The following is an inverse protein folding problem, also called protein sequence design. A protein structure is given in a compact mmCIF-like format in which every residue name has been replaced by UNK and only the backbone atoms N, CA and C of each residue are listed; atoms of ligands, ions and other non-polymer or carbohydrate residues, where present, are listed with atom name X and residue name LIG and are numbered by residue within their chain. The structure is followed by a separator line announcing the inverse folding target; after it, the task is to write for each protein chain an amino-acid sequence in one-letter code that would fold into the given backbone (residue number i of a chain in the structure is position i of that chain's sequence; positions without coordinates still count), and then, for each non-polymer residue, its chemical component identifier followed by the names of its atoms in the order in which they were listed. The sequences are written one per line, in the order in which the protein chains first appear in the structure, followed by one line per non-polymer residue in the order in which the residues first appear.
data_IF_245516555723
#
_entry.id   IF_245516555723
#
_cell.length_a   1.000
_cell.length_b   1.000
_cell.length_c   1.000
_cell.angle_alpha   90.00
_cell.angle_beta   90.00
_cell.angle_gamma   90.00
#
_symmetry.space_group_name_H-M   'P 1'
#
loop_
_entity.id
_entity.type
_entity.pdbx_description
1 polymer ?
#
# COMPACT_ATOMS: atom_id res chain seq x y z
N UNK A 1 8.08 -42.48 16.32
CA UNK A 1 8.97 -41.26 15.15
C UNK A 1 7.98 -40.29 14.77
N UNK A 2 7.84 -39.17 15.53
CA UNK A 2 7.96 -38.16 15.07
C UNK A 2 8.79 -36.87 14.51
N UNK A 3 8.49 -36.68 13.33
CA UNK A 3 9.97 -35.81 12.75
C UNK A 3 9.69 -34.32 12.92
N UNK A 4 11.18 -34.50 13.93
CA UNK A 4 11.17 -33.29 14.55
C UNK A 4 11.71 -32.08 13.86
N UNK A 5 10.88 -31.78 12.98
CA UNK A 5 11.29 -30.78 12.41
C UNK A 5 10.31 -29.81 11.40
N UNK A 6 9.05 -29.59 12.22
CA UNK A 6 8.41 -28.58 11.82
C UNK A 6 8.97 -27.21 12.47
N UNK A 7 9.29 -26.17 11.73
CA UNK A 7 9.22 -25.37 12.03
C UNK A 7 8.41 -24.63 12.32
N UNK A 8 9.10 -23.34 13.20
CA UNK A 8 7.84 -22.71 14.28
C UNK A 8 6.99 -22.41 13.14
N UNK A 9 6.98 -22.02 12.22
CA UNK A 9 5.72 -21.27 11.29
C UNK A 9 4.51 -22.15 11.15
N UNK A 10 4.91 -23.53 11.10
CA UNK A 10 3.83 -24.81 11.46
C UNK A 10 3.34 -24.83 12.80
N UNK A 11 3.55 -24.90 13.62
CA UNK A 11 3.09 -24.83 15.25
C UNK A 11 2.10 -23.33 15.09
N UNK A 12 2.83 -21.89 14.48
CA UNK A 12 1.75 -20.96 15.00
C UNK A 12 0.48 -21.00 13.82
N UNK A 13 0.54 -21.60 12.53
CA UNK A 13 -0.31 -21.97 11.67
C UNK A 13 -1.26 -23.03 12.17
N UNK A 14 -0.90 -23.46 13.09
CA UNK A 14 -1.60 -24.69 13.88
C UNK A 14 -2.31 -23.89 14.97
N UNK A 15 -1.70 -23.44 15.56
CA UNK A 15 -2.97 -22.36 16.92
C UNK A 15 -3.81 -21.13 16.12
N UNK A 16 -3.68 -20.92 14.97
CA UNK A 16 -4.23 -20.10 14.87
C UNK A 16 -5.52 -21.02 14.19
N UNK A 17 -5.54 -21.93 13.40
CA UNK A 17 -6.53 -22.82 13.19
C UNK A 17 -7.54 -23.26 14.04
N UNK A 18 -6.55 -23.85 15.57
CA UNK A 18 -7.27 -24.45 16.06
C UNK A 18 -8.56 -23.52 17.13
N UNK A 19 -8.01 -22.62 17.65
CA UNK A 19 -8.46 -21.10 18.28
C UNK A 19 -9.83 -20.01 17.50
N UNK A 20 -9.74 -20.52 15.90
CA UNK A 20 -10.92 -19.83 15.04
C UNK A 20 -12.01 -19.84 15.69
N UNK A 21 -12.98 -18.76 15.46
CA UNK A 21 -12.71 -17.86 14.50
C UNK A 21 -12.58 -16.58 14.96
N UNK A 22 -11.63 -15.83 14.33
CA UNK A 22 -10.84 -14.71 14.45
C UNK A 22 -12.06 -13.39 14.07
N UNK A 23 -11.87 -12.39 14.49
CA UNK A 23 -12.50 -11.24 14.15
C UNK A 23 -11.41 -9.92 13.42
N UNK A 24 -9.88 -10.28 14.20
CA UNK A 24 -8.79 -9.98 13.74
C UNK A 24 -7.85 -10.47 14.29
N UNK A 25 -7.05 -10.55 13.00
CA UNK A 25 -5.50 -11.54 12.50
C UNK A 25 -4.09 -10.48 12.54
N UNK A 26 -3.68 -10.35 12.74
CA UNK A 26 -2.30 -9.36 12.59
C UNK A 26 -1.18 -10.46 11.83
N UNK A 27 -1.02 -10.84 10.74
CA UNK A 27 0.67 -11.51 10.20
C UNK A 27 1.33 -10.60 10.06
N UNK A 28 2.65 -10.65 11.04
CA UNK A 28 3.36 -9.82 11.01
C UNK A 28 4.90 -10.46 11.50
N UNK A 29 5.62 -11.35 10.46
CA UNK A 29 6.37 -12.41 10.35
C UNK A 29 7.91 -12.03 9.67
N UNK A 30 9.37 -11.92 9.92
CA UNK A 30 10.36 -11.72 9.44
C UNK A 30 10.27 -12.01 7.98
N UNK A 31 10.17 -11.25 6.88
CA UNK A 31 10.21 -11.41 5.43
C UNK A 31 8.77 -11.35 4.59
N UNK A 32 8.56 -12.50 3.98
CA UNK A 32 7.69 -12.92 3.31
C UNK A 32 6.36 -13.40 4.19
N UNK A 33 5.06 -12.90 4.01
CA UNK A 33 3.70 -13.20 5.14
C UNK A 33 2.79 -14.08 4.14
N UNK A 34 3.27 -15.14 2.69
CA UNK A 34 2.52 -15.91 2.22
C UNK A 34 2.52 -16.86 3.00
N UNK A 35 3.74 -17.31 3.06
CA UNK A 35 3.19 -18.72 3.79
C UNK A 35 2.44 -18.99 5.40
N UNK A 36 1.55 -17.61 5.90
CA UNK A 36 0.52 -17.49 6.55
C UNK A 36 -0.94 -17.29 6.42
N UNK A 37 -0.94 -17.01 5.08
CA UNK A 37 -2.33 -16.32 4.50
C UNK A 37 -3.09 -16.67 4.50
N UNK A 38 -3.14 -18.20 4.17
CA UNK A 38 -4.03 -19.10 3.82
C UNK A 38 -4.44 -19.86 5.23
N UNK A 39 -3.51 -19.77 6.16
CA UNK A 39 -4.25 -20.12 7.78
C UNK A 39 -4.76 -19.02 7.87
N UNK A 40 -4.21 -17.80 8.14
CA UNK A 40 -4.84 -16.56 8.84
C UNK A 40 -6.21 -16.51 8.03
N UNK A 41 -6.29 -16.26 6.65
CA UNK A 41 -7.59 -16.34 5.91
C UNK A 41 -8.61 -17.08 6.62
N UNK A 42 -8.40 -18.27 6.62
CA UNK A 42 -9.25 -19.43 6.64
C UNK A 42 -9.76 -19.30 8.35
N UNK A 43 -9.20 -18.45 9.18
CA UNK A 43 -9.46 -18.23 10.88
C UNK A 43 -10.17 -17.07 10.75
N UNK A 44 -10.02 -16.69 10.03
CA UNK A 44 -11.22 -14.97 10.43
C UNK A 44 -12.53 -15.65 10.30
N UNK A 45 -13.29 -14.81 10.97
CA UNK A 45 -14.92 -14.83 10.76
C UNK A 45 -15.66 -14.53 9.63
N UNK A 46 -16.75 -14.98 9.58
CA UNK A 46 -17.29 -14.67 8.52
C UNK A 46 -17.58 -12.84 7.61
N UNK A 47 -17.08 -12.07 8.70
CA UNK A 47 -16.49 -10.76 8.69
C UNK A 47 -15.53 -10.62 9.60
N UNK A 48 -14.02 -10.08 9.33
CA UNK A 48 -13.42 -9.83 10.13
C UNK A 48 -12.08 -9.17 9.35
N UNK A 49 -10.85 -8.18 10.32
CA UNK A 49 -10.15 -7.81 9.33
C UNK A 49 -8.88 -8.52 9.59
N UNK A 50 -8.23 -8.18 8.04
CA UNK A 50 -6.33 -9.07 8.50
C UNK A 50 -5.32 -7.82 8.21
N UNK A 51 -4.65 -8.02 9.00
CA UNK A 51 -2.97 -6.91 8.94
C UNK A 51 -2.12 -7.74 8.19
N UNK A 52 -1.54 -7.68 7.47
CA UNK A 52 -0.32 -7.89 6.75
C UNK A 52 0.76 -6.72 6.48
N UNK A 53 1.86 -7.46 7.05
CA UNK A 53 3.21 -7.07 7.01
C UNK A 53 4.27 -7.49 6.13
N UNK A 54 4.60 -7.37 4.89
CA UNK A 54 5.79 -7.68 4.20
C UNK A 54 6.95 -6.77 4.52
N UNK A 55 7.79 -8.12 4.82
CA UNK A 55 9.82 -6.93 4.83
C UNK A 55 10.64 -7.72 3.99
N UNK A 56 9.69 -8.46 3.27
CA UNK A 56 10.80 -8.93 1.57
C UNK A 56 10.65 -7.91 0.84
N UNK A 57 10.56 -6.85 1.36
CA UNK A 57 10.39 -5.73 0.18
C UNK A 57 10.84 -5.76 -0.99
N UNK A 58 12.81 -6.18 -1.21
CA UNK A 58 13.33 -6.72 -2.43
C UNK A 58 12.84 -7.60 -3.38
N UNK A 59 11.74 -8.44 -2.99
CA UNK A 59 10.75 -8.92 -3.90
C UNK A 59 9.58 -8.52 -4.28
N UNK A 60 8.98 -7.55 -3.52
CA UNK A 60 7.91 -6.87 -3.78
C UNK A 60 8.60 -5.63 -5.04
N UNK A 61 9.38 -4.78 -4.81
CA UNK A 61 9.92 -3.66 -5.50
C UNK A 61 10.21 -4.16 -6.65
N UNK A 62 10.45 -5.42 -7.14
CA UNK A 62 11.47 -5.92 -8.13
C UNK A 62 12.78 -6.08 -8.32
N UNK A 63 13.34 -5.94 -7.37
CA UNK A 63 14.36 -6.36 -7.45
C UNK A 63 15.43 -7.56 -7.42
N UNK A 64 14.48 -7.99 -6.77
CA UNK A 64 14.61 -9.71 -6.71
C UNK A 64 13.41 -10.77 -7.34
N UNK A 65 13.88 -10.83 -8.54
CA UNK A 65 12.57 -10.76 -9.61
C UNK A 65 12.23 -12.13 -9.35
N UNK A 66 13.10 -13.61 -9.49
CA UNK A 66 12.98 -14.71 -9.30
C UNK A 66 12.16 -14.79 -7.80
N UNK A 67 12.29 -13.89 -6.63
CA UNK A 67 11.98 -14.73 -5.45
C UNK A 67 10.42 -13.68 -5.51
N UNK A 68 9.98 -13.07 -6.50
CA UNK A 68 8.91 -12.24 -6.49
C UNK A 68 7.73 -13.14 -6.92
N UNK A 69 7.88 -13.60 -8.51
CA UNK A 69 7.50 -14.43 -9.32
C UNK A 69 7.28 -15.89 -8.42
N UNK A 70 8.38 -16.54 -7.29
CA UNK A 70 8.08 -17.64 -6.71
C UNK A 70 6.96 -17.73 -6.00
N UNK A 71 7.10 -16.26 -4.68
CA UNK A 71 5.94 -15.89 -3.77
C UNK A 71 4.97 -15.33 -3.92
N UNK A 72 4.69 -14.59 -4.74
CA UNK A 72 3.63 -13.24 -5.02
C UNK A 72 3.20 -13.90 -6.65
N UNK A 73 3.63 -14.70 -7.10
CA UNK A 73 3.73 -14.72 -8.75
C UNK A 73 3.59 -13.59 -9.61
N UNK A 74 4.10 -13.04 -9.58
CA UNK A 74 4.02 -11.40 -9.69
C UNK A 74 5.96 -10.56 -10.58
N UNK A 75 5.45 -9.69 -10.86
CA UNK A 75 6.88 -9.37 -11.10
C UNK A 75 7.09 -7.78 -11.37
N UNK A 76 8.06 -7.37 -10.86
CA UNK A 76 8.32 -5.44 -10.29
C UNK A 76 9.00 -4.90 -11.23
N UNK A 77 8.75 -3.91 -11.72
CA UNK A 77 9.36 -2.34 -12.25
C UNK A 77 9.93 -2.08 -10.98
N UNK A 78 11.93 -1.85 -11.01
CA UNK A 78 12.37 -0.76 -10.40
C UNK A 78 12.19 0.61 -10.54
N UNK A 79 11.35 1.25 -10.31
CA UNK A 79 11.21 2.30 -11.00
C UNK A 79 10.66 3.69 -9.57
N UNK A 80 10.58 4.62 -10.09
CA UNK A 80 9.74 5.75 -8.53
C UNK A 80 7.84 5.19 -8.63
N UNK A 81 7.70 4.46 -9.07
CA UNK A 81 6.31 3.82 -8.37
C UNK A 81 6.84 2.23 -7.64
N UNK A 82 7.65 1.48 -7.71
CA UNK A 82 8.38 0.08 -7.21
C UNK A 82 7.41 0.56 -5.75
N UNK A 83 7.28 1.44 -5.50
CA UNK A 83 6.37 1.16 -3.88
C UNK A 83 5.17 1.19 -3.60
N UNK A 84 3.88 1.40 -4.40
CA UNK A 84 2.71 1.32 -4.85
C UNK A 84 2.72 -0.09 -5.70
N UNK A 85 3.34 -0.65 -6.44
CA UNK A 85 3.57 -2.08 -7.31
C UNK A 85 3.70 -2.89 -5.81
N UNK A 86 4.49 -2.72 -4.68
CA UNK A 86 4.74 -3.20 -3.95
C UNK A 86 3.68 -3.59 -2.98
N UNK A 87 2.68 -2.89 -2.63
CA UNK A 87 1.73 -2.54 -2.15
C UNK A 87 0.37 -3.59 -2.49
N UNK A 88 0.33 -3.23 -4.05
CA UNK A 88 -1.02 -3.84 -4.90
C UNK A 88 -0.31 -5.49 -5.13
N UNK A 89 1.20 -5.73 -5.11
CA UNK A 89 1.28 -6.93 -5.48
C UNK A 89 0.69 -8.05 -4.29
N UNK A 90 1.09 -7.47 -2.76
CA UNK A 90 1.22 -8.28 -1.69
C UNK A 90 -0.92 -7.98 -1.57
N UNK A 91 -1.88 -6.88 -2.07
CA UNK A 91 -3.11 -6.96 -2.09
C UNK A 91 -3.30 -8.01 -3.00
N UNK A 92 -3.10 -8.38 -4.34
CA UNK A 92 -3.42 -9.21 -5.09
C UNK A 92 -3.37 -10.45 -4.52
N UNK A 93 -2.08 -10.61 -3.92
CA UNK A 93 -2.00 -11.96 -3.03
C UNK A 93 -2.53 -12.28 -2.13
N UNK A 94 -2.82 -11.43 -1.25
CA UNK A 94 -4.48 -11.70 -0.12
C UNK A 94 -5.76 -11.83 -0.67
N UNK A 95 -6.12 -11.40 -1.62
CA UNK A 95 -7.04 -11.22 -2.34
C UNK A 95 -7.52 -12.58 -3.19
N UNK A 96 -6.27 -13.37 -3.33
CA UNK A 96 -6.50 -14.15 -4.33
C UNK A 96 -5.97 -16.10 -3.50
N UNK A 97 -5.58 -15.86 -2.47
CA UNK A 97 -5.90 -16.80 -1.20
C UNK A 97 -7.29 -16.73 -0.75
N UNK A 98 -8.19 -15.49 -0.34
CA UNK A 98 -9.01 -14.97 0.05
C UNK A 98 -9.98 -15.52 -0.18
N UNK A 99 -10.21 -15.44 -1.73
CA UNK A 99 -10.80 -15.89 -3.26
C UNK A 99 -10.96 -17.38 -2.52
N UNK A 100 -9.80 -18.43 -3.01
CA UNK A 100 -9.68 -19.49 -2.33
C UNK A 100 -10.48 -20.27 -0.87
N UNK A 101 -11.06 -19.15 -0.10
CA UNK A 101 -11.84 -19.62 0.85
C UNK A 101 -13.03 -18.84 0.86
N UNK A 102 -13.45 -18.36 -0.24
CA UNK A 102 -15.12 -17.69 -0.51
C UNK A 102 -14.99 -16.37 0.31
N UNK A 103 -13.70 -15.74 0.17
CA UNK A 103 -13.77 -14.27 0.68
C UNK A 103 -13.45 -13.49 0.47
N UNK A 104 -14.12 -12.42 0.03
CA UNK A 104 -13.58 -10.83 -0.45
C UNK A 104 -12.85 -10.40 0.48
N UNK A 105 -12.02 -9.23 -0.37
CA UNK A 105 -11.48 -8.57 0.20
C UNK A 105 -12.06 -6.56 0.28
N UNK A 106 -11.70 -6.02 1.15
CA UNK A 106 -12.17 -4.50 1.11
C UNK A 106 -11.14 -3.84 1.64
N UNK A 107 -10.41 -3.05 0.86
CA UNK A 107 -9.22 -2.29 1.42
C UNK A 107 -9.60 -1.43 2.61
N UNK A 108 -8.89 -1.14 3.69
CA UNK A 108 -8.99 -0.22 4.56
C UNK A 108 -7.42 0.72 4.31
N UNK A 109 -6.69 0.29 4.59
CA UNK A 109 -5.45 1.15 4.66
C UNK A 109 -4.56 0.02 4.07
N UNK A 110 -3.29 1.31 3.16
CA UNK A 110 -2.31 0.67 2.53
C UNK A 110 -0.99 1.38 3.16
N UNK A 111 0.09 1.14 3.72
CA UNK A 111 1.42 1.54 4.18
C UNK A 111 2.73 0.97 3.55
N UNK A 112 3.68 1.68 2.90
CA UNK A 112 5.07 1.63 2.69
C UNK A 112 5.96 2.68 3.84
N UNK A 113 6.48 1.82 4.09
CA UNK A 113 7.66 3.06 4.98
C UNK A 113 8.98 3.29 4.54
N UNK A 114 9.12 2.38 3.23
CA UNK A 114 10.87 1.96 3.02
C UNK A 114 11.73 0.91 3.54
N UNK A 115 10.84 0.57 4.52
CA UNK A 115 11.87 -1.20 4.92
C UNK A 115 10.41 -2.02 5.51
N UNK A 116 9.18 -1.97 5.02
CA UNK A 116 7.80 -2.67 4.94
C UNK A 116 6.62 -2.33 4.24
N UNK A 117 6.08 -2.94 3.48
CA UNK A 117 4.85 -2.97 3.22
C UNK A 117 4.12 -3.30 4.23
N UNK A 118 2.76 -2.33 4.79
CA UNK A 118 1.44 -2.85 5.94
C UNK A 118 0.21 -2.43 4.85
N UNK A 119 -0.48 -3.90 5.19
CA UNK A 119 -2.03 -3.69 4.50
C UNK A 119 -3.14 -3.92 5.61
N UNK A 120 -3.94 -3.38 6.01
CA UNK A 120 -5.24 -3.89 6.04
C UNK A 120 -6.46 -3.65 5.43
N UNK A 121 -7.11 -4.26 5.15
CA UNK A 121 -7.81 -5.40 4.71
C UNK A 121 -9.36 -5.98 5.64
N UNK A 122 -10.35 -5.67 5.26
CA UNK A 122 -11.93 -6.23 5.79
C UNK A 122 -12.22 -7.34 4.80
N UNK A 123 -12.11 -8.85 5.34
CA UNK A 123 -12.56 -10.04 4.47
C UNK A 123 -14.04 -9.98 4.86
N UNK A 124 -14.70 -10.44 3.90
CA UNK A 124 -16.45 -10.66 4.02
C UNK A 124 -15.98 -11.88 2.84
N UNK A 125 -16.99 -13.16 3.97
CA UNK A 125 -17.50 -14.53 3.28
C UNK A 125 -18.34 -14.00 2.22
N UNK A 126 -18.86 -14.14 1.04
CA UNK A 126 -19.19 -14.37 -0.22
C UNK A 126 -18.81 -14.81 -1.43
N UNK A 127 -19.25 -15.84 -1.57
CA UNK A 127 -18.36 -16.57 -3.04
C UNK A 127 -18.83 -15.99 -4.13
N UNK A 128 -20.22 -14.90 -4.40
CA UNK A 128 -20.23 -14.35 -5.49
C UNK A 128 -19.28 -13.22 -5.78
N UNK A 129 -19.08 -12.66 -4.45
CA UNK A 129 -17.85 -11.23 -4.85
C UNK A 129 -16.25 -12.23 -5.10
N UNK A 130 -16.05 -13.13 -3.73
CA UNK A 130 -15.24 -13.78 -4.32
C UNK A 130 -14.85 -14.37 -5.38
N UNK A 131 -15.85 -14.77 -6.26
CA UNK A 131 -15.35 -15.20 -7.35
C UNK A 131 -15.06 -14.22 -8.70
N UNK A 132 -15.38 -12.96 -8.54
CA UNK A 132 -15.12 -11.66 -9.04
C UNK A 132 -13.47 -10.82 -9.09
N UNK A 133 -12.71 -11.44 -7.92
CA UNK A 133 -11.71 -10.84 -7.41
C UNK A 133 -10.86 -10.71 -8.76
N UNK A 134 -10.88 -11.23 -9.41
CA UNK A 134 -9.84 -11.19 -10.98
C UNK A 134 -10.69 -9.99 -11.47
N UNK A 135 -11.28 -9.34 -10.88
CA UNK A 135 -12.09 -8.11 -12.34
C UNK A 135 -10.71 -6.73 -11.33
N UNK A 136 -10.52 -6.89 -10.24
CA UNK A 136 -9.39 -5.92 -9.27
C UNK A 136 -7.73 -6.67 -10.02
N UNK A 137 -7.62 -7.31 -11.05
CA UNK A 137 -6.42 -7.79 -11.37
C UNK A 137 -5.81 -7.67 -12.44
N UNK A 138 -4.61 -6.61 -12.60
CA UNK A 138 -3.81 -6.32 -13.75
C UNK A 138 -2.83 -6.39 -13.95
N UNK A 139 -2.02 -5.11 -14.31
CA UNK A 139 -0.74 -4.78 -14.74
C UNK A 139 -0.52 -3.45 -14.65
N UNK A 140 0.26 -2.88 -14.05
CA UNK A 140 0.74 -1.38 -14.51
C UNK A 140 1.69 -1.45 -15.62
N UNK A 141 1.37 -1.08 -16.70
CA UNK A 141 2.29 -0.82 -17.34
C UNK A 141 3.17 0.36 -17.78
N UNK A 142 4.06 0.47 -17.71
CA UNK A 142 5.32 1.91 -17.65
C UNK A 142 5.39 2.49 -19.17
N UNK A 143 4.47 3.40 -18.84
CA UNK A 143 4.15 4.44 -19.47
C UNK A 143 4.42 6.04 -18.89
N UNK A 144 3.92 7.28 -19.94
CA UNK A 144 3.61 8.38 -18.64
C UNK A 144 2.27 9.15 -19.32
N UNK A 145 1.30 9.33 -18.58
CA UNK A 145 1.01 8.45 -17.39
C UNK A 145 1.21 7.00 -17.50
N UNK A 146 1.74 6.52 -16.31
CA UNK A 146 1.50 4.60 -16.15
C UNK A 146 -0.05 4.53 -16.44
N UNK A 147 -0.53 3.13 -16.65
CA UNK A 147 -1.72 2.60 -16.87
C UNK A 147 -2.15 1.60 -16.12
N UNK A 148 -3.11 0.49 -15.51
CA UNK A 148 -3.00 -0.64 -15.49
C UNK A 148 -4.16 -1.09 -16.89
N UNK A 149 -3.62 -2.30 -17.28
CA UNK A 149 -3.93 -3.22 -18.04
C UNK A 149 -4.68 -4.49 -17.71
N UNK A 150 -5.78 -5.25 -18.44
CA UNK A 150 -6.00 -6.33 -18.18
C UNK A 150 -4.76 -7.51 -18.53
N UNK A 151 -3.95 -7.02 -19.68
CA UNK A 151 -2.84 -7.85 -20.52
C UNK A 151 -1.47 -7.16 -20.18
N UNK A 152 -0.46 -8.18 -19.90
CA UNK A 152 1.26 -7.38 -19.65
C UNK A 152 1.16 -6.69 -21.24
N UNK A 153 1.85 -5.85 -21.19
CA UNK A 153 2.61 -5.43 -22.76
C UNK A 153 3.83 -4.53 -22.20
N UNK A 154 5.43 -4.74 -23.28
CA UNK A 154 6.13 -4.05 -23.08
C UNK A 154 6.83 -4.33 -21.62
N UNK A 155 7.32 -3.25 -21.15
CA UNK A 155 7.55 -3.49 -19.65
C UNK A 155 6.44 -3.07 -18.51
N UNK A 156 6.53 -3.91 -17.67
CA UNK A 156 4.91 -4.03 -16.38
C UNK A 156 5.49 -4.67 -15.46
N UNK A 157 4.56 -4.08 -14.34
CA UNK A 157 4.79 -4.85 -12.82
C UNK A 157 3.17 -5.60 -13.06
N UNK A 158 3.06 -6.21 -12.28
CA UNK A 158 2.23 -7.19 -12.12
C UNK A 158 2.42 -9.28 -12.45
N UNK A 159 1.07 -9.69 -12.05
CA UNK A 159 -0.01 -9.38 -11.58
C UNK A 159 -0.66 -8.91 -10.42
N UNK A 160 -1.37 -7.71 -10.41
CA UNK A 160 -1.13 -7.10 -9.38
C UNK A 160 -2.92 -6.47 -8.65
N UNK A 161 -3.21 -5.82 -7.75
CA UNK A 161 -4.04 -5.34 -7.28
C UNK A 161 -4.68 -3.62 -8.21
N UNK A 162 -5.19 -3.74 -9.08
CA UNK A 162 -5.45 -2.71 -9.71
C UNK A 162 -7.22 -1.39 -9.46
N UNK A 163 -8.01 -2.00 -7.84
CA UNK A 163 -8.68 -1.45 -7.23
C UNK A 163 -8.19 -0.54 -6.26
N UNK A 164 -8.83 0.50 -5.11
CA UNK A 164 -8.37 1.10 -4.41
C UNK A 164 -7.35 0.53 -3.21
N UNK A 165 -6.57 1.35 -3.13
CA UNK A 165 -5.91 0.69 -1.69
C UNK A 165 -5.89 1.19 -0.45
N UNK A 166 -7.01 2.23 -0.43
CA UNK A 166 -7.58 2.74 0.71
C UNK A 166 -9.00 2.85 1.10
N UNK A 167 -9.97 3.02 1.81
CA UNK A 167 -11.31 3.48 2.18
C UNK A 167 -11.45 4.77 2.59
N UNK A 168 -11.76 5.61 1.75
CA UNK A 168 -11.94 7.66 2.31
C UNK A 168 -12.49 7.04 3.44
N UNK A 169 -13.73 6.72 3.86
CA UNK A 169 -14.54 6.94 4.76
C UNK A 169 -13.87 7.11 6.04
N UNK A 170 -12.81 5.32 6.18
CA UNK A 170 -12.60 5.00 7.04
C UNK A 170 -11.31 6.12 7.31
N UNK A 171 -10.40 6.12 6.55
CA UNK A 171 -9.06 7.06 7.01
C UNK A 171 -9.32 8.55 7.19
N UNK A 172 -9.92 9.19 6.71
CA UNK A 172 -10.85 10.52 6.98
C UNK A 172 -11.64 10.65 8.53
N UNK A 173 -11.44 9.52 9.05
CA UNK A 173 -11.30 9.60 10.74
C UNK A 173 -10.28 9.60 11.18
N UNK A 174 -9.24 9.07 10.78
CA UNK A 174 -8.12 9.18 11.40
C UNK A 174 -7.81 10.91 11.59
N UNK A 175 -7.56 11.60 12.72
CA UNK A 175 -7.14 12.35 12.96
C UNK A 175 -6.26 12.38 13.39
N UNK A 176 -5.37 13.57 13.47
CA UNK A 176 -4.22 13.94 13.99
C UNK A 176 -3.78 13.71 15.37
N UNK A 177 -5.04 14.53 15.62
CA UNK A 177 -5.22 14.21 17.81
C UNK A 177 -5.36 12.87 17.77
N UNK A 178 -6.24 11.99 17.12
CA UNK A 178 -6.43 11.05 17.80
C UNK A 178 -5.32 10.03 17.60
N UNK A 179 -4.71 10.10 16.42
CA UNK A 179 -3.25 9.52 16.53
C UNK A 179 -2.15 9.71 17.42
N UNK A 180 -1.78 10.99 17.48
CA UNK A 180 -0.95 11.33 18.99
C UNK A 180 -1.59 10.42 20.04
N UNK A 181 -3.01 11.00 20.10
CA UNK A 181 -3.68 10.16 21.50
C UNK A 181 -2.97 9.04 21.67
N UNK A 182 -3.04 8.04 20.76
CA UNK A 182 -3.03 6.42 21.17
C UNK A 182 -1.76 6.30 20.82
N UNK A 183 -0.54 6.77 19.91
CA UNK A 183 0.43 6.45 19.48
C UNK A 183 1.31 7.30 20.21
N UNK A 184 1.37 8.27 21.14
CA UNK A 184 2.30 9.50 21.47
C UNK A 184 1.62 10.17 22.75
N UNK A 185 1.00 9.66 23.20
CA UNK A 185 -0.25 10.51 24.47
C UNK A 185 0.80 9.88 25.61
N UNK A 186 1.42 9.04 25.96
CA UNK A 186 1.71 9.08 27.30
C UNK A 186 3.48 8.84 27.35
N UNK A 187 4.30 8.96 28.37
CA UNK A 187 5.50 9.23 28.36
C UNK A 187 6.16 7.67 27.88
N UNK A 188 5.58 6.45 28.53
CA UNK A 188 5.40 5.15 28.23
C UNK A 188 5.42 5.00 26.86
N UNK A 189 4.86 5.55 25.69
CA UNK A 189 4.78 5.12 25.23
C UNK A 189 6.38 5.39 23.81
N UNK A 190 7.17 5.64 24.35
CA UNK A 190 8.22 6.43 24.00
C UNK A 190 9.71 5.42 24.49
N UNK A 191 10.64 4.60 23.94
CA UNK A 191 11.42 4.11 24.46
C UNK A 191 12.54 4.51 25.43
N UNK A 192 12.92 4.61 26.69
CA UNK A 192 13.02 4.85 28.02
C UNK A 192 14.49 6.25 27.51
N UNK A 193 15.52 5.29 26.10
CA UNK A 193 16.70 6.04 25.96
C UNK A 193 16.39 7.15 24.82
N UNK A 194 14.89 7.65 24.53
CA UNK A 194 14.82 8.50 23.64
C UNK A 194 15.03 9.61 24.41
N UNK A 195 15.68 10.97 23.80
CA UNK A 195 15.81 12.37 24.10
C UNK A 195 14.39 12.96 23.44
N UNK A 196 14.14 14.06 24.42
CA UNK A 196 12.63 14.79 23.73
C UNK A 196 13.18 15.67 22.43
N UNK A 197 13.61 15.37 21.66
CA UNK A 197 14.38 15.25 20.27
C UNK A 197 13.43 14.34 19.56
N UNK A 198 14.19 13.32 19.78
CA UNK A 198 13.20 11.87 19.52
C UNK A 198 12.29 11.92 19.33
N UNK A 199 11.78 11.86 20.46
CA UNK A 199 10.16 12.15 20.79
C UNK A 199 9.15 13.29 20.07
N UNK A 200 10.20 14.74 20.17
CA UNK A 200 9.20 15.25 19.28
C UNK A 200 9.74 15.42 17.51
N UNK A 201 10.63 14.20 17.16
CA UNK A 201 10.68 13.97 15.73
C UNK A 201 9.47 13.10 15.50
N UNK A 202 9.43 12.02 16.40
CA UNK A 202 8.32 11.07 16.06
C UNK A 202 6.73 11.48 16.38
N UNK A 203 6.58 12.30 16.85
CA UNK A 203 5.58 13.46 16.63
C UNK A 203 5.04 13.88 15.66
N UNK A 204 5.89 14.60 15.44
CA UNK A 204 5.87 15.16 13.73
C UNK A 204 5.55 14.26 12.91
N UNK A 205 6.02 12.97 12.72
CA UNK A 205 6.21 11.77 11.70
C UNK A 205 4.84 11.81 11.67
N UNK A 206 3.90 10.98 13.07
CA UNK A 206 3.31 10.67 13.20
C UNK A 206 1.78 11.84 12.15
N UNK A 207 2.35 13.35 12.69
CA UNK A 207 1.46 14.40 12.18
C UNK A 207 1.17 14.24 10.42
N UNK A 208 2.44 14.22 10.09
CA UNK A 208 3.21 13.78 8.61
C UNK A 208 2.17 12.87 7.86
N UNK A 209 2.56 11.73 8.55
CA UNK A 209 1.79 10.61 8.13
C UNK A 209 0.08 10.55 7.70
N UNK A 210 -0.57 11.13 8.98
CA UNK A 210 -1.54 10.70 9.12
C UNK A 210 -2.44 11.97 8.56
N UNK A 211 -1.27 13.38 8.30
CA UNK A 211 -2.09 14.17 6.95
C UNK A 211 -2.05 13.90 5.64
N UNK A 212 -1.10 12.79 5.54
CA UNK A 212 -0.85 12.74 3.80
C UNK A 212 -1.92 11.57 3.70
N UNK A 213 -2.09 10.84 4.63
CA UNK A 213 -2.72 9.34 4.35
C UNK A 213 -4.52 10.02 3.96
N UNK A 214 -4.36 11.06 4.87
CA UNK A 214 -5.95 11.54 5.05
C UNK A 214 -6.16 12.85 3.64
N UNK A 215 -5.26 13.55 3.37
CA UNK A 215 -5.49 14.47 2.14
C UNK A 215 -5.50 13.34 0.67
N UNK A 216 -4.74 12.60 0.56
CA UNK A 216 -4.57 11.64 -0.47
C UNK A 216 -5.75 11.05 -0.56
N UNK A 217 -6.60 9.86 0.56
CA UNK A 217 -7.36 8.84 0.17
C UNK A 217 -8.26 8.99 -0.82
N UNK A 218 -8.94 10.31 -0.60
CA UNK A 218 -10.00 10.52 -1.79
C UNK A 218 -9.60 10.36 -2.59
N UNK A 219 -8.50 11.05 -3.10
CA UNK A 219 -8.27 10.87 -4.31
C UNK A 219 -7.28 9.23 -5.06
N UNK A 220 -7.11 8.96 -4.27
CA UNK A 220 -6.24 7.68 -4.44
C UNK A 220 -7.42 6.28 -4.38
N UNK A 221 -8.57 6.51 -3.63
CA UNK A 221 -9.49 5.77 -3.99
C UNK A 221 -10.87 5.70 -5.69
N UNK A 222 -10.04 6.88 -5.82
CA UNK A 222 -10.84 6.81 -7.27
C UNK A 222 -9.83 7.13 -8.22
N UNK A 223 -10.00 6.63 -9.25
CA UNK A 223 -9.19 6.45 -10.68
C UNK A 223 -8.69 7.94 -10.56
N UNK A 224 -7.99 8.45 -9.88
CA UNK A 224 -7.15 9.82 -10.28
C UNK A 224 -5.50 9.13 -10.35
N UNK A 225 -4.81 10.55 -11.04
CA UNK A 225 -3.28 10.37 -11.36
C UNK A 225 -2.60 9.97 -9.93
N UNK A 226 -1.62 9.07 -10.04
CA UNK A 226 -0.71 8.95 -9.22
C UNK A 226 1.15 9.75 -9.52
N UNK A 227 1.06 10.61 -9.41
CA UNK A 227 2.52 11.35 -9.98
C UNK A 227 3.90 11.35 -9.20
N UNK A 228 4.80 10.47 -9.68
CA UNK A 228 6.23 10.92 -9.36
C UNK A 228 6.64 11.97 -9.28
N UNK A 229 7.55 13.21 -8.87
CA UNK A 229 8.06 14.28 -9.21
C UNK A 229 9.02 14.12 -10.28
N UNK A 230 10.48 12.97 -9.83
CA UNK A 230 10.98 12.58 -10.60
C UNK A 230 11.04 12.38 -11.79
N UNK A 231 9.18 11.95 -11.78
CA UNK A 231 9.49 11.25 -13.63
C UNK A 231 8.71 12.94 -14.57
N UNK A 232 8.50 14.18 -13.67
CA UNK A 232 8.00 14.76 -14.36
C UNK A 232 9.21 15.92 -15.22
N UNK A 233 10.83 15.47 -14.70
CA UNK A 233 11.68 16.03 -15.42
C UNK A 233 11.79 15.65 -17.13
N UNK A 234 11.70 14.45 -17.21
CA UNK A 234 12.01 13.67 -18.55
C UNK A 234 10.22 14.07 -19.32
N UNK A 235 9.58 13.68 -18.77
CA UNK A 235 8.38 14.01 -19.26
C UNK A 235 7.37 15.23 -19.48
N UNK A 236 8.18 16.24 -19.06
CA UNK A 236 7.56 17.77 -19.60
C UNK A 236 9.00 18.43 -20.28
N UNK A 237 10.06 17.65 -20.45
CA UNK A 237 11.42 18.56 -20.64
C UNK A 237 11.68 19.60 -20.75
N UNK A 238 11.83 19.06 -18.87
CA UNK A 238 12.33 20.89 -18.12
C UNK A 238 13.68 20.00 -16.91
N UNK A 239 14.69 21.16 -17.00
CA UNK A 239 15.72 20.83 -16.67
C UNK A 239 15.95 20.88 -14.98
N UNK A 240 14.75 21.02 -14.02
CA UNK A 240 14.69 21.64 -12.75
C UNK A 240 13.16 21.14 -12.46
N UNK A 241 13.51 20.27 -11.58
CA UNK A 241 12.03 19.67 -11.07
C UNK A 241 11.45 20.62 -10.15
N UNK A 242 9.98 20.84 -10.11
CA UNK A 242 9.23 22.03 -9.71
C UNK A 242 9.05 21.11 -8.26
N UNK A 243 8.80 22.46 -7.68
CA UNK A 243 8.78 21.83 -6.17
C UNK A 243 6.84 21.57 -5.86
N UNK A 244 6.96 20.18 -5.06
CA UNK A 244 5.77 20.29 -4.31
C UNK A 244 4.69 20.91 -4.18
N UNK A 245 5.16 22.15 -3.29
CA UNK A 245 4.13 23.20 -3.05
C UNK A 245 4.17 23.57 -4.64
N UNK A 246 4.97 24.26 -5.52
CA UNK A 246 4.72 24.77 -6.45
C UNK A 246 3.42 24.08 -7.20
N UNK A 247 3.83 22.68 -7.58
CA UNK A 247 2.94 21.57 -8.07
C UNK A 247 1.44 21.99 -7.19
N UNK A 248 1.44 22.45 -6.26
CA UNK A 248 0.09 21.90 -5.53
C UNK A 248 -0.63 23.05 -5.65
N UNK A 249 0.35 24.59 -5.74
CA UNK A 249 -0.44 26.15 -5.93
C UNK A 249 -0.85 26.05 -7.38
N UNK A 250 0.12 25.44 -8.45
CA UNK A 250 -0.35 25.63 -10.00
C UNK A 250 -1.84 24.98 -10.22
N UNK A 251 -1.80 23.33 -9.66
CA UNK A 251 -3.24 22.64 -9.98
C UNK A 251 -4.04 23.83 -9.36
N UNK A 252 -4.20 24.11 -7.73
CA UNK A 252 -5.11 24.87 -7.56
C UNK A 252 -5.74 26.41 -8.34
N UNK A 253 -4.56 26.58 -8.87
CA UNK A 253 -4.92 27.96 -9.80
C UNK A 253 -5.37 27.34 -10.70
N UNK A 254 -6.04 26.11 -11.47
CA UNK A 254 -6.25 25.82 -12.47
C UNK A 254 -7.93 24.85 -11.87
N UNK A 255 -7.93 24.88 -10.91
CA UNK A 255 -9.00 23.89 -9.91
C UNK A 255 -9.33 23.09 -10.09
N UNK A 256 -7.97 22.09 -9.90
CA UNK A 256 -7.79 20.76 -9.34
C UNK A 256 -7.16 20.83 -8.06
N UNK A 257 -7.21 19.69 -7.68
CA UNK A 257 -7.19 18.82 -6.33
C UNK A 257 -5.38 18.48 -6.81
N UNK A 258 -5.00 18.87 -5.61
CA UNK A 258 -3.66 17.51 -5.55
C UNK A 258 -3.42 17.41 -3.75
N UNK A 259 -3.18 16.33 -3.55
CA UNK A 259 -2.33 15.42 -1.99
C UNK A 259 -1.28 14.98 -1.93
N UNK A 260 -0.52 15.11 -0.86
CA UNK A 260 1.01 14.65 -0.89
C UNK A 260 0.57 13.05 -0.28
N UNK A 261 1.11 11.81 -1.46
CA UNK A 261 1.08 10.61 -0.84
C UNK A 261 2.01 10.47 0.21
N UNK A 262 1.49 9.46 1.21
CA UNK A 262 2.52 8.64 1.87
C UNK A 262 3.66 7.67 1.22
N UNK A 263 4.25 7.82 0.59
CA UNK A 263 5.13 7.31 -0.23
C UNK A 263 6.53 7.37 0.60
N UNK A 264 7.50 6.19 0.27
CA UNK A 264 9.13 6.87 0.43
C UNK A 264 9.94 8.06 -0.28
N UNK A 265 9.41 8.13 -1.74
CA UNK A 265 9.64 8.61 -2.97
C UNK A 265 8.67 10.29 -2.77
N UNK A 266 8.74 11.00 -3.32
CA UNK A 266 8.31 11.88 -3.42
C UNK A 266 7.04 12.14 -4.53
N UNK A 267 5.74 11.79 -4.38
CA UNK A 267 4.67 11.37 -4.87
C UNK A 267 3.18 12.42 -4.62
N UNK A 268 2.45 12.67 -5.62
CA UNK A 268 1.22 13.52 -5.38
C UNK A 268 0.19 12.59 -6.21
N UNK A 269 -1.01 11.95 -5.67
CA UNK A 269 -2.51 12.40 -6.25
C UNK A 269 -2.73 13.32 -6.76
N UNK A 270 -3.33 13.46 -8.08
CA UNK A 270 -4.40 14.53 -8.48
C UNK A 270 -5.36 14.48 -9.32
N UNK A 271 -6.55 14.78 -9.59
CA UNK A 271 -7.73 15.06 -10.57
C UNK A 271 -7.27 15.65 -11.78
N UNK A 272 -6.38 16.37 -11.65
CA UNK A 272 -6.03 16.98 -13.13
C UNK A 272 -5.66 15.47 -14.39
N UNK A 273 -5.93 15.92 -15.15
CA UNK A 273 -5.32 15.35 -16.66
C UNK A 273 -3.80 15.15 -16.12
N UNK A 274 -3.38 14.52 -17.29
CA UNK A 274 -1.80 14.27 -17.39
C UNK A 274 -0.87 15.66 -18.05
N UNK A 275 -2.01 15.94 -19.26
CA UNK A 275 -1.45 17.55 -20.06
C UNK A 275 -1.40 18.42 -19.26
N UNK A 276 -2.71 18.69 -18.21
CA UNK A 276 -2.41 19.74 -17.23
C UNK A 276 -1.31 19.50 -16.26
N UNK A 277 -1.17 18.71 -16.32
CA UNK A 277 0.00 18.23 -15.00
C UNK A 277 1.13 18.47 -15.42
N UNK A 278 1.65 18.74 -16.71
CA UNK A 278 2.78 18.73 -17.74
C UNK A 278 2.97 20.50 -17.67
N UNK A 279 1.58 21.13 -18.23
CA UNK A 279 1.60 22.90 -18.30
C UNK A 279 1.82 23.38 -16.79
N UNK A 280 1.51 22.82 -15.65
CA UNK A 280 2.01 22.84 -14.71
C UNK A 280 3.43 22.81 -14.20
N UNK A 281 3.95 21.89 -14.54
CA UNK A 281 5.36 21.52 -14.53
C UNK A 281 6.55 22.41 -15.11
N UNK A 282 6.05 22.53 -16.61
CA UNK A 282 6.87 23.92 -17.58
C UNK A 282 6.32 24.91 -16.71
N UNK A 283 5.64 25.52 -16.07
CA UNK A 283 4.84 26.88 -15.69
C UNK A 283 5.67 27.12 -14.08
N UNK A 284 5.90 25.96 -13.71
CA UNK A 284 6.49 26.20 -12.38
C UNK A 284 7.92 26.42 -12.54
N UNK A 285 8.31 27.44 -12.12
CA UNK A 285 9.85 27.76 -11.79
C UNK A 285 9.83 27.89 -10.03
#
# INVERSE_FOLDING_TARGET
DLPLSRGLGDVYKRQIMVNAPFQWIDVDPFGSPVSFLDSAIQSISRVGVLEVTATDTAALCGSAKTSAARRYGSTGIVDSYMYDDATRILLATIARIAAMHDKSIHTILSLFDGHHVRVSVLLKKSKEIASEWRNNIGYRIRSQPYHFSDQPSGKFSGPMWTGPIFNAEIIQRMTVERALKICAGQESDYPADWSEKDIEHSRREIERTVRHLSESASLLSQDHLLVAIDDLGAAAGIGQLPSMKAMKQGLAERGFEMAHCQMPEPMFATDADWDTVLDVAKSSK
#
